data_IF_527397296464
#
_entry.id   IF_527397296464
#
_cell.length_a   1.000
_cell.length_b   1.000
_cell.length_c   1.000
_cell.angle_alpha   90.00
_cell.angle_beta   90.00
_cell.angle_gamma   90.00
#
_symmetry.space_group_name_H-M   'P 1'
#
loop_
_entity.id
_entity.type
_entity.pdbx_description
1 polymer ?
#
# COMPACT_ATOMS: atom_id res chain seq x y z
N UNK A 1 5.47 -10.60 11.99
CA UNK A 1 4.63 -9.46 11.37
C UNK A 1 6.12 -9.07 10.07
N UNK A 2 5.70 -9.20 8.98
CA UNK A 2 6.67 -9.02 8.19
C UNK A 2 7.70 -7.80 7.89
N UNK A 3 6.82 -6.72 7.37
CA UNK A 3 7.84 -5.29 8.21
C UNK A 3 8.18 -5.04 9.02
N UNK A 4 8.00 -5.62 9.99
CA UNK A 4 9.35 -5.26 11.70
C UNK A 4 10.17 -5.80 11.14
N UNK A 5 10.70 -6.51 10.56
CA UNK A 5 11.69 -7.45 10.01
C UNK A 5 12.78 -6.16 8.70
N UNK A 6 12.05 -5.63 7.98
CA UNK A 6 12.59 -4.12 7.23
C UNK A 6 12.74 -3.39 8.48
N UNK A 7 12.00 -2.80 9.30
CA UNK A 7 11.89 -1.86 9.78
C UNK A 7 11.40 -1.93 11.13
N UNK A 8 12.26 -1.84 12.86
CA UNK A 8 11.62 -2.03 13.90
C UNK A 8 10.36 -1.34 14.43
N UNK A 9 10.99 0.30 13.80
CA UNK A 9 9.86 0.98 14.49
C UNK A 9 8.67 1.04 14.15
N UNK A 10 8.00 -0.32 13.20
CA UNK A 10 6.73 0.33 12.68
C UNK A 10 5.90 -0.55 13.78
N UNK A 11 4.60 0.69 13.76
CA UNK A 11 3.69 0.23 14.89
C UNK A 11 2.61 0.32 14.94
N UNK A 12 2.11 1.04 13.61
CA UNK A 12 0.18 0.77 13.08
C UNK A 12 0.88 0.23 11.64
N UNK A 13 -0.50 -0.52 11.47
CA UNK A 13 -1.27 -1.09 10.01
C UNK A 13 -2.99 -0.14 10.20
N UNK A 14 -2.66 0.40 9.23
CA UNK A 14 -3.92 1.20 8.56
C UNK A 14 -4.84 0.90 7.67
N UNK A 15 -5.78 0.06 7.23
CA UNK A 15 -6.56 -0.11 6.31
C UNK A 15 -7.63 1.43 6.19
N UNK A 16 -8.20 1.89 4.67
CA UNK A 16 -9.46 2.76 4.40
C UNK A 16 -9.46 2.34 3.16
N UNK A 17 -10.46 2.44 2.68
CA UNK A 17 -11.42 2.83 1.20
C UNK A 17 -11.10 4.07 0.23
N UNK A 18 -9.88 4.94 0.13
CA UNK A 18 -9.39 6.10 -0.65
C UNK A 18 -10.28 5.97 -2.03
N UNK A 19 -11.04 6.88 -2.76
CA UNK A 19 -12.04 6.59 -3.56
C UNK A 19 -11.71 6.51 -4.57
N UNK A 20 -10.53 7.61 -4.73
CA UNK A 20 -9.62 7.74 -6.09
C UNK A 20 -8.56 7.21 -6.43
N UNK A 21 -7.84 6.11 -5.04
CA UNK A 21 -7.50 5.44 -5.40
C UNK A 21 -7.97 4.08 -5.62
N UNK A 22 -9.17 3.54 -5.15
CA UNK A 22 -10.14 2.59 -5.31
C UNK A 22 -10.03 2.61 -7.34
N UNK A 23 -10.81 4.64 -7.73
CA UNK A 23 -11.10 4.18 -8.55
C UNK A 23 -9.83 3.87 -9.71
N UNK A 24 -8.90 4.42 -9.74
CA UNK A 24 -7.62 4.39 -9.96
C UNK A 24 -7.26 2.34 -10.54
N UNK A 25 -8.01 1.44 -9.88
CA UNK A 25 -7.54 0.14 -9.67
C UNK A 25 -8.82 -0.61 -10.86
N UNK A 26 -9.58 0.30 -11.64
CA UNK A 26 -10.61 0.18 -12.74
C UNK A 26 -9.98 0.28 -13.58
N UNK A 27 -9.64 1.58 -13.82
CA UNK A 27 -8.82 2.54 -14.94
C UNK A 27 -7.47 2.97 -15.46
N UNK A 28 -6.56 2.13 -14.54
CA UNK A 28 -4.85 1.84 -14.75
C UNK A 28 -5.11 0.32 -14.50
N UNK A 29 -3.66 0.31 -15.58
CA UNK A 29 -2.61 -1.50 -15.61
C UNK A 29 -2.68 -1.58 -14.13
N UNK A 30 -2.93 -3.00 -13.18
CA UNK A 30 -2.45 -3.31 -12.40
C UNK A 30 -1.20 -3.62 -12.56
N UNK A 31 -0.26 -2.32 -12.48
CA UNK A 31 1.21 -3.00 -12.12
C UNK A 31 1.96 -1.75 -11.50
N UNK A 32 2.32 -2.35 -10.34
CA UNK A 32 3.45 -1.79 -9.51
C UNK A 32 3.95 -0.79 -10.16
N UNK A 33 4.75 -0.61 -11.14
CA UNK A 33 6.44 0.29 -11.21
C UNK A 33 5.04 1.24 -12.16
N UNK A 34 4.12 1.29 -13.05
CA UNK A 34 3.18 2.29 -13.50
C UNK A 34 2.71 2.69 -12.52
N UNK A 35 1.75 2.19 -11.94
CA UNK A 35 1.01 2.92 -10.58
C UNK A 35 1.92 4.01 -9.68
N UNK A 36 2.68 3.19 -9.29
CA UNK A 36 3.53 4.16 -8.31
C UNK A 36 4.47 5.34 -9.33
N UNK A 37 4.44 4.91 -10.53
CA UNK A 37 5.15 5.96 -11.43
C UNK A 37 3.71 7.17 -11.75
N UNK A 38 2.78 6.80 -11.60
CA UNK A 38 1.72 8.15 -12.20
C UNK A 38 1.42 8.66 -10.69
N UNK A 39 1.60 7.84 -9.67
CA UNK A 39 1.46 9.27 -8.21
C UNK A 39 2.30 9.51 -8.14
N UNK A 40 3.91 9.01 -7.68
CA UNK A 40 5.01 9.96 -8.05
C UNK A 40 5.27 11.17 -8.58
N UNK A 41 4.55 11.22 -9.93
CA UNK A 41 4.03 12.22 -11.00
C UNK A 41 2.88 13.15 -10.69
N UNK A 42 2.29 12.71 -9.74
CA UNK A 42 0.61 13.68 -9.31
C UNK A 42 1.35 14.59 -8.45
N UNK A 43 2.28 14.61 -7.64
CA UNK A 43 2.91 15.35 -6.05
C UNK A 43 4.07 15.03 -5.96
N UNK A 44 4.88 16.42 -5.93
CA UNK A 44 6.30 16.23 -6.07
C UNK A 44 6.73 15.08 -4.33
N UNK A 45 5.69 15.59 -3.34
CA UNK A 45 6.42 14.83 -2.25
C UNK A 45 6.19 13.30 -2.30
N UNK A 46 5.40 12.99 -3.17
CA UNK A 46 5.12 11.43 -3.23
C UNK A 46 6.10 10.44 -3.64
N UNK A 47 7.31 10.83 -4.05
CA UNK A 47 8.54 10.07 -4.52
C UNK A 47 9.35 9.80 -3.00
N UNK A 48 9.04 10.90 -2.21
CA UNK A 48 9.62 11.01 -1.04
C UNK A 48 9.46 10.40 0.18
N UNK A 49 7.78 10.17 0.14
CA UNK A 49 7.37 10.04 1.01
C UNK A 49 7.01 8.44 1.45
N UNK A 50 6.78 7.82 -0.19
CA UNK A 50 6.58 6.18 -0.51
C UNK A 50 7.65 6.10 -1.96
N UNK A 51 9.17 5.90 -1.41
CA UNK A 51 10.09 5.53 -2.66
C UNK A 51 9.92 4.28 -2.95
N UNK A 52 9.42 3.33 -2.04
CA UNK A 52 9.87 1.82 -2.64
C UNK A 52 7.92 1.69 -3.77
N UNK A 53 7.57 2.70 -3.41
CA UNK A 53 6.18 2.91 -4.80
C UNK A 53 5.38 2.15 -3.61
N UNK A 54 3.97 1.67 -4.32
CA UNK A 54 2.96 1.28 -4.54
C UNK A 54 2.94 -0.67 -4.39
N UNK A 55 3.14 -1.43 -3.59
CA UNK A 55 2.63 -2.77 -3.91
C UNK A 55 1.49 -2.96 -4.24
N UNK A 56 1.18 -4.52 -5.18
CA UNK A 56 -0.60 -4.63 -5.31
C UNK A 56 -0.40 -5.89 -5.54
N UNK A 57 -1.51 -6.60 -4.67
CA UNK A 57 -1.50 -7.99 -4.59
C UNK A 57 -2.84 -8.33 -5.77
N UNK A 58 -2.85 -9.62 -5.89
CA UNK A 58 -4.44 -9.98 -6.80
C UNK A 58 -5.47 -9.78 -5.53
N UNK A 59 -6.67 -9.43 -6.75
CA UNK A 59 -7.71 -9.38 -6.01
C UNK A 59 -8.48 -10.98 -5.61
N UNK A 60 -8.48 -10.30 -3.98
CA UNK A 60 -8.40 -12.18 -3.07
C UNK A 60 -9.61 -11.45 -2.15
N UNK A 61 -10.49 -12.73 -1.96
CA UNK A 61 -11.53 -12.35 -0.14
C UNK A 61 -11.05 -11.41 0.38
N UNK A 62 -11.50 -10.58 1.07
CA UNK A 62 -11.09 -9.77 2.15
C UNK A 62 -11.68 -10.71 3.53
N UNK A 63 -10.93 -10.71 4.91
CA UNK A 63 -11.14 -11.03 5.69
C UNK A 63 -10.53 -12.37 6.15
N UNK A 64 -9.85 -13.00 5.13
CA UNK A 64 -9.19 -14.07 5.09
C UNK A 64 -7.54 -14.23 5.69
N UNK A 65 -7.15 -15.26 5.87
CA UNK A 65 -5.54 -15.52 6.07
C UNK A 65 -5.16 -15.23 5.13
N UNK A 66 -5.58 -15.99 3.92
CA UNK A 66 -4.52 -15.69 2.45
C UNK A 66 -4.40 -14.82 2.20
N UNK A 67 -5.28 -13.56 2.20
CA UNK A 67 -5.09 -12.63 1.98
C UNK A 67 -4.47 -11.47 3.02
N UNK A 68 -4.61 -11.90 4.26
CA UNK A 68 -3.63 -11.68 5.23
C UNK A 68 -2.27 -11.71 5.01
N UNK A 69 -2.22 -12.56 4.74
CA UNK A 69 -0.30 -13.45 4.56
C UNK A 69 0.20 -12.46 3.27
N UNK A 70 -0.47 -12.98 2.15
CA UNK A 70 -0.23 -12.18 0.85
C UNK A 70 -0.10 -10.64 0.95
N UNK A 71 -0.66 -9.86 2.05
CA UNK A 71 -0.32 -8.50 2.12
C UNK A 71 0.63 -8.14 3.03
N UNK A 72 1.02 -9.50 3.79
CA UNK A 72 2.38 -9.41 4.73
C UNK A 72 2.99 -9.44 4.09
N UNK A 73 3.23 -10.51 2.66
CA UNK A 73 4.54 -10.82 1.92
C UNK A 73 4.95 -9.90 1.28
N UNK A 74 4.03 -8.76 0.91
CA UNK A 74 4.02 -7.52 0.33
C UNK A 74 4.55 -6.03 0.61
N UNK A 75 4.11 -6.56 2.13
CA UNK A 75 4.38 -5.29 2.75
C UNK A 75 6.38 -5.50 3.57
N UNK A 76 6.88 -6.93 2.89
CA UNK A 76 7.80 -6.89 3.46
C UNK A 76 9.00 -5.89 2.08
N UNK A 77 8.34 -5.41 1.36
CA UNK A 77 8.82 -4.93 0.07
C UNK A 77 8.16 -3.26 0.08
N UNK A 78 7.14 -3.36 0.51
CA UNK A 78 6.37 -1.89 0.08
C UNK A 78 5.88 -1.55 1.61
N UNK A 79 5.72 -0.11 1.98
CA UNK A 79 5.01 0.55 2.99
C UNK A 79 3.47 0.49 2.34
N UNK A 80 3.59 0.50 1.44
CA UNK A 80 1.41 0.79 0.79
C UNK A 80 1.43 -0.53 -0.24
N UNK A 81 0.16 -0.84 0.13
CA UNK A 81 -0.01 -2.44 -0.41
C UNK A 81 -1.39 -1.45 -1.05
N UNK A 82 -2.03 -2.11 -2.43
CA UNK A 82 -3.19 -1.81 -2.95
C UNK A 82 -4.04 -2.87 -2.77
N UNK A 83 -4.89 -3.10 -2.67
CA UNK A 83 -6.04 -4.46 -2.63
C UNK A 83 -6.98 -3.83 -4.18
N UNK A 84 -6.62 -4.41 -4.94
CA UNK A 84 -7.29 -4.12 -6.14
C UNK A 84 -8.81 -4.00 -5.91
N UNK A 85 -9.83 -2.43 -6.55
CA UNK A 85 -11.07 -2.34 -6.38
C UNK A 85 -11.58 -2.61 -4.53
N UNK A 86 -10.74 -2.61 -3.79
CA UNK A 86 -11.18 -2.22 -2.73
C UNK A 86 -10.49 -1.63 -1.45
N UNK A 87 -9.35 -1.21 -1.79
CA UNK A 87 -8.53 0.00 -1.03
C UNK A 87 -6.97 0.12 -0.62
N UNK A 88 -6.62 0.22 0.47
CA UNK A 88 -5.05 0.27 0.69
C UNK A 88 -4.92 -0.38 1.96
N UNK A 89 -3.63 -0.43 2.03
CA UNK A 89 -3.27 -0.79 3.50
C UNK A 89 -1.69 0.44 3.35
N UNK A 90 -1.33 0.75 4.46
CA UNK A 90 -0.17 1.64 5.15
C UNK A 90 0.16 1.21 6.07
N UNK A 91 1.46 1.09 5.93
CA UNK A 91 2.56 0.41 7.55
C UNK A 91 3.35 1.67 7.71
N UNK A 92 3.00 2.66 9.13
CA UNK A 92 3.86 3.75 9.56
C UNK A 92 4.68 3.06 11.51
N UNK A 93 5.45 4.32 11.88
CA UNK A 93 5.76 4.42 13.20
C UNK A 93 4.88 4.58 13.78
N UNK A 94 3.87 5.55 13.50
CA UNK A 94 2.80 6.04 14.46
C UNK A 94 1.58 6.42 13.71
N UNK A 95 0.00 7.08 14.27
CA UNK A 95 -0.90 7.17 13.26
C UNK A 95 -0.92 8.20 12.68
N UNK A 96 -0.26 9.18 13.03
CA UNK A 96 0.51 10.79 12.02
C UNK A 96 0.73 9.84 10.77
N UNK A 97 2.22 9.55 10.87
CA UNK A 97 2.82 9.01 9.93
C UNK A 97 2.22 8.29 8.82
N UNK A 98 1.37 7.56 9.73
CA UNK A 98 0.68 6.65 8.50
C UNK A 98 -0.49 7.08 7.53
N UNK A 99 -1.17 7.67 8.56
CA UNK A 99 -2.61 8.83 8.05
C UNK A 99 -1.73 9.38 6.75
N UNK A 100 -1.00 9.81 7.03
CA UNK A 100 -0.09 10.77 6.37
C UNK A 100 0.40 10.53 4.84
N UNK A 101 0.32 8.79 4.91
CA UNK A 101 1.44 8.01 4.09
C UNK A 101 0.27 7.77 2.68
#
# INVERSE_FOLDING_TARGET
IERLKTDENQRVVMHCHPTNFIAMSFTQTLDEKRLSRILWKMQAESLVVFPEGIGIIPYMTPGTNEIGEATAAKMSEFKVVMWPHHGIFAVGSDPDETFGL
#
